data_IF_204010140955
#
_entry.id   IF_204010140955
#
_cell.length_a   1.000
_cell.length_b   1.000
_cell.length_c   1.000
_cell.angle_alpha   90.00
_cell.angle_beta   90.00
_cell.angle_gamma   90.00
#
_symmetry.space_group_name_H-M   'P 1'
#
loop_
_entity.id
_entity.type
_entity.pdbx_description
1 polymer ?
#
# COMPACT_ATOMS: atom_id res chain seq x y z
N UNK A 1 8.22 29.05 -38.15
CA UNK A 1 7.52 29.50 -36.78
C UNK A 1 6.26 29.92 -36.68
N UNK A 2 5.55 30.56 -38.27
CA UNK A 2 4.34 31.04 -38.29
C UNK A 2 2.78 30.30 -37.98
N UNK A 3 3.15 28.76 -37.92
CA UNK A 3 2.41 28.02 -37.46
C UNK A 3 2.05 27.67 -35.98
N UNK A 4 3.45 27.77 -35.49
CA UNK A 4 3.66 27.25 -33.65
C UNK A 4 2.94 28.59 -33.15
N UNK A 5 3.49 29.64 -33.40
CA UNK A 5 2.41 31.23 -33.06
C UNK A 5 1.30 31.03 -32.87
N UNK A 6 0.64 30.70 -34.39
CA UNK A 6 -0.41 30.52 -34.60
C UNK A 6 -1.31 29.67 -33.53
N UNK A 7 -0.52 28.08 -33.36
CA UNK A 7 -1.21 27.78 -32.22
C UNK A 7 -1.02 28.08 -30.62
N UNK A 8 -0.45 28.63 -30.10
CA UNK A 8 0.32 29.31 -29.08
C UNK A 8 -0.88 29.94 -28.60
N UNK A 9 -1.40 31.21 -29.61
CA UNK A 9 -2.17 31.96 -29.87
C UNK A 9 -3.80 31.15 -29.51
N UNK A 10 -3.85 30.59 -30.48
CA UNK A 10 -5.22 30.18 -29.86
C UNK A 10 -5.61 29.11 -29.07
N UNK A 11 -4.65 28.95 -27.79
CA UNK A 11 -4.75 27.90 -26.99
C UNK A 11 -4.79 29.48 -26.27
N UNK A 12 -4.04 30.31 -25.76
CA UNK A 12 -4.33 31.53 -24.89
C UNK A 12 -5.56 32.12 -25.04
N UNK A 13 -6.04 31.82 -26.44
CA UNK A 13 -7.52 32.38 -26.79
C UNK A 13 -8.51 31.10 -25.64
N UNK A 14 -8.51 30.16 -25.87
CA UNK A 14 -9.32 29.25 -25.94
C UNK A 14 -9.07 28.45 -24.40
N UNK A 15 -8.29 28.80 -23.68
CA UNK A 15 -7.11 28.40 -21.85
C UNK A 15 -6.84 26.63 -22.38
N UNK A 16 -7.52 25.83 -23.04
CA UNK A 16 -7.06 24.42 -23.28
C UNK A 16 -8.20 23.94 -24.87
N UNK A 17 -7.18 23.04 -25.36
CA UNK A 17 -7.52 22.46 -26.78
C UNK A 17 -7.58 21.22 -26.91
N UNK A 18 -8.37 20.43 -28.03
CA UNK A 18 -7.74 19.55 -28.62
C UNK A 18 -6.83 19.75 -30.07
N UNK A 19 -5.98 18.59 -30.04
CA UNK A 19 -4.95 18.26 -30.97
C UNK A 19 -6.29 18.36 -32.47
N UNK A 20 -7.17 17.95 -31.91
CA UNK A 20 -8.74 17.82 -33.18
C UNK A 20 -9.64 19.10 -33.76
N UNK A 21 -9.35 20.27 -32.82
CA UNK A 21 -9.87 21.60 -32.75
C UNK A 21 -8.53 22.53 -33.08
N UNK A 22 -7.49 22.11 -33.04
CA UNK A 22 -6.12 22.99 -33.53
C UNK A 22 -5.92 22.84 -35.78
N UNK A 23 -6.04 20.97 -35.70
CA UNK A 23 -6.34 20.84 -37.14
C UNK A 23 -7.78 21.68 -37.71
N UNK A 24 -8.58 21.47 -37.48
CA UNK A 24 -9.72 22.00 -37.73
C UNK A 24 -9.51 23.56 -38.33
N UNK A 25 -9.03 24.56 -36.82
CA UNK A 25 -9.10 25.51 -36.64
C UNK A 25 -8.01 26.24 -37.83
N UNK A 26 -7.01 25.02 -37.64
CA UNK A 26 -5.49 25.91 -38.38
C UNK A 26 -5.62 25.55 -40.27
N UNK A 27 -7.17 24.83 -40.68
CA UNK A 27 -6.75 23.43 -41.76
C UNK A 27 -5.87 22.97 -42.54
N UNK A 28 -4.73 22.71 -41.33
CA UNK A 28 -3.59 21.77 -41.33
C UNK A 28 -4.05 20.24 -41.21
N UNK A 29 -3.19 19.56 -41.84
CA UNK A 29 -3.46 17.73 -41.49
C UNK A 29 -2.85 17.78 -39.99
N UNK A 30 -3.83 15.95 -39.19
CA UNK A 30 -3.46 16.08 -38.02
C UNK A 30 -2.01 15.84 -38.02
N UNK A 31 -1.06 15.06 -38.81
CA UNK A 31 -0.08 14.89 -39.02
C UNK A 31 1.02 15.70 -38.37
N UNK A 32 0.51 16.62 -38.82
CA UNK A 32 1.55 17.88 -39.40
C UNK A 32 0.72 18.81 -38.00
N UNK A 33 -0.05 19.14 -37.01
CA UNK A 33 -0.60 19.30 -36.05
C UNK A 33 -0.28 18.44 -34.63
N UNK A 34 -0.14 17.18 -34.64
CA UNK A 34 0.70 16.15 -33.78
C UNK A 34 2.40 16.99 -34.40
N UNK A 35 2.76 16.60 -35.14
CA UNK A 35 4.38 17.37 -35.12
C UNK A 35 4.57 18.33 -34.58
N UNK A 36 3.38 19.38 -34.76
CA UNK A 36 4.14 20.85 -33.85
C UNK A 36 3.68 20.97 -32.45
N UNK A 37 2.73 20.06 -32.09
CA UNK A 37 1.81 20.18 -30.52
C UNK A 37 3.34 19.64 -29.33
N UNK A 38 3.74 17.99 -30.54
CA UNK A 38 4.86 17.27 -30.22
C UNK A 38 6.41 18.12 -29.28
N UNK A 39 7.06 18.77 -30.61
CA UNK A 39 7.70 20.11 -30.37
C UNK A 39 7.41 21.19 -29.71
N UNK A 40 6.45 21.79 -29.43
CA UNK A 40 6.03 22.74 -28.48
C UNK A 40 6.02 22.21 -27.02
N UNK A 41 5.33 20.93 -27.19
CA UNK A 41 5.64 20.23 -25.33
C UNK A 41 7.04 19.72 -25.70
N UNK A 42 7.36 19.57 -26.40
CA UNK A 42 9.68 19.46 -26.24
C UNK A 42 9.83 20.52 -25.53
N UNK A 43 9.32 21.39 -26.23
CA UNK A 43 10.07 22.80 -25.85
C UNK A 43 9.33 23.42 -24.39
N UNK A 44 9.06 22.95 -24.12
CA UNK A 44 8.23 23.08 -22.79
C UNK A 44 7.20 24.28 -22.26
N UNK A 45 6.83 25.03 -23.61
CA UNK A 45 5.84 25.87 -24.22
C UNK A 45 4.39 25.17 -23.68
N UNK A 46 4.19 24.30 -23.79
CA UNK A 46 2.66 23.44 -23.95
C UNK A 46 2.66 21.97 -22.83
N UNK A 47 1.86 22.31 -21.91
CA UNK A 47 1.60 20.98 -21.11
C UNK A 47 0.28 20.25 -21.80
N UNK A 48 0.34 18.88 -21.72
CA UNK A 48 -0.77 17.39 -22.25
C UNK A 48 -1.22 17.18 -21.10
N UNK A 49 -2.77 17.62 -21.08
CA UNK A 49 -3.56 16.94 -19.96
C UNK A 49 -4.27 15.73 -20.84
N UNK A 50 -4.05 14.64 -19.77
CA UNK A 50 -5.38 13.82 -20.07
C UNK A 50 -4.57 13.07 -21.38
N UNK A 51 -5.40 11.35 -21.54
CA UNK A 51 -4.62 10.93 -22.70
C UNK A 51 -5.95 10.66 -23.74
N UNK A 52 -5.85 10.28 -24.79
CA UNK A 52 -6.98 10.03 -25.66
C UNK A 52 -7.73 10.85 -26.47
N UNK A 53 -8.95 10.53 -26.24
CA UNK A 53 -10.78 11.24 -26.23
C UNK A 53 -10.08 12.43 -25.33
N UNK A 54 -10.16 11.91 -24.28
CA UNK A 54 -9.85 13.58 -23.27
C UNK A 54 -7.83 14.33 -23.14
N UNK A 55 -6.94 14.10 -23.73
CA UNK A 55 -6.06 14.99 -24.50
C UNK A 55 -6.76 16.58 -24.50
N UNK A 56 -5.70 17.09 -23.53
CA UNK A 56 -5.93 18.48 -23.89
C UNK A 56 -4.36 19.17 -23.83
N UNK A 57 -4.63 20.23 -24.53
CA UNK A 57 -3.22 20.95 -24.60
C UNK A 57 -3.62 22.40 -23.66
N UNK A 58 -2.75 23.22 -23.24
CA UNK A 58 -2.73 24.06 -22.56
C UNK A 58 -1.41 24.53 -22.22
N UNK A 59 -1.29 25.99 -21.90
CA UNK A 59 0.22 27.11 -22.01
C UNK A 59 0.42 26.14 -20.64
N UNK A 60 2.38 25.92 -20.82
CA UNK A 60 2.62 25.75 -19.64
C UNK A 60 2.93 27.03 -18.36
N UNK A 61 2.34 28.11 -18.98
CA UNK A 61 2.32 29.41 -18.29
C UNK A 61 1.43 29.48 -17.50
N UNK A 62 0.15 28.77 -18.19
CA UNK A 62 -1.65 29.00 -17.35
C UNK A 62 -1.80 28.11 -16.68
N UNK A 63 -1.14 28.06 -15.36
CA UNK A 63 -1.37 27.08 -13.94
C UNK A 63 -3.05 27.02 -14.15
N UNK A 64 -3.40 28.03 -14.14
CA UNK A 64 -5.09 28.48 -13.94
C UNK A 64 -6.13 26.99 -15.10
N UNK A 65 -5.70 27.29 -16.08
CA UNK A 65 -6.19 26.64 -17.18
C UNK A 65 -5.60 24.73 -16.96
N UNK A 66 -4.67 24.62 -16.68
CA UNK A 66 -3.61 23.04 -16.26
C UNK A 66 -4.38 22.54 -15.25
N UNK A 67 -5.02 23.43 -13.93
CA UNK A 67 -5.39 22.71 -13.00
C UNK A 67 -6.97 22.90 -13.11
N UNK A 68 -7.49 23.52 -14.13
CA UNK A 68 -8.82 23.23 -14.80
C UNK A 68 -9.03 22.62 -15.17
N UNK A 69 -8.13 21.90 -16.24
CA UNK A 69 -8.17 20.83 -17.28
C UNK A 69 -7.58 18.98 -16.25
N UNK A 70 -7.19 19.31 -15.52
CA UNK A 70 -6.77 18.17 -14.49
C UNK A 70 -7.88 17.84 -13.87
N UNK A 71 -8.40 19.06 -12.86
CA UNK A 71 -9.74 18.76 -12.24
C UNK A 71 -11.22 18.33 -12.85
N UNK A 72 -11.01 17.70 -13.92
CA UNK A 72 -11.80 16.86 -14.57
C UNK A 72 -11.55 15.44 -14.68
N UNK A 73 -9.97 15.23 -14.27
CA UNK A 73 -9.70 13.69 -14.56
C UNK A 73 -9.55 13.49 -13.38
N UNK A 74 -10.55 12.45 -12.90
CA UNK A 74 -10.80 11.62 -11.15
C UNK A 74 -10.37 10.19 -11.91
N UNK A 75 -9.29 10.04 -12.71
CA UNK A 75 -9.04 8.38 -13.03
C UNK A 75 -8.29 8.42 -14.08
N UNK A 76 -6.64 7.35 -13.54
CA UNK A 76 -6.23 7.15 -14.56
C UNK A 76 -5.86 5.78 -14.47
N UNK A 77 -5.79 4.92 -15.85
CA UNK A 77 -5.46 3.78 -15.59
C UNK A 77 -3.74 3.94 -16.36
N UNK A 78 -2.93 2.87 -16.06
CA UNK A 78 -1.62 2.88 -16.91
C UNK A 78 -0.84 1.71 -16.69
N UNK A 79 -0.31 1.32 -17.74
CA UNK A 79 0.54 0.13 -18.21
C UNK A 79 1.77 0.29 -17.83
N UNK A 80 2.32 -0.28 -17.27
CA UNK A 80 3.67 -0.22 -16.97
C UNK A 80 4.85 -1.47 -17.38
N UNK A 81 5.75 -1.20 -18.14
CA UNK A 81 6.88 -1.90 -18.56
C UNK A 81 7.78 -2.12 -17.11
N UNK A 82 8.73 -3.32 -17.17
CA UNK A 82 9.31 -3.31 -15.74
C UNK A 82 11.10 -2.58 -16.75
N UNK A 83 11.50 -2.05 -15.45
CA UNK A 83 12.78 -1.17 -16.83
C UNK A 83 12.33 -0.09 -16.71
N UNK A 84 11.26 0.59 -16.24
CA UNK A 84 10.43 1.64 -17.10
C UNK A 84 10.97 3.18 -15.88
N UNK A 85 10.42 3.93 -15.69
CA UNK A 85 10.51 5.18 -14.53
C UNK A 85 9.68 3.82 -13.68
N UNK A 86 11.33 5.13 -12.17
CA UNK A 86 10.74 4.21 -10.83
C UNK A 86 8.99 4.69 -10.52
N UNK A 87 8.99 4.36 -9.41
CA UNK A 87 7.60 4.53 -8.72
C UNK A 87 7.36 6.07 -8.57
N UNK A 88 8.13 7.03 -7.95
CA UNK A 88 8.17 8.70 -7.66
C UNK A 88 7.86 9.47 -9.13
N UNK A 89 8.30 9.03 -10.16
CA UNK A 89 8.52 9.25 -11.45
C UNK A 89 6.95 9.00 -12.11
N UNK A 90 6.82 7.69 -11.43
CA UNK A 90 4.97 7.34 -12.24
C UNK A 90 4.18 8.36 -11.16
N UNK A 91 3.89 8.68 -10.01
CA UNK A 91 3.63 9.43 -9.11
C UNK A 91 3.74 10.68 -9.71
N UNK A 92 4.42 11.38 -9.62
CA UNK A 92 4.15 12.70 -10.51
C UNK A 92 3.87 12.62 -11.66
N UNK A 93 4.19 11.73 -12.39
CA UNK A 93 3.37 11.87 -13.72
C UNK A 93 2.01 11.84 -13.26
N UNK A 94 1.50 10.64 -12.42
CA UNK A 94 0.11 10.90 -12.43
C UNK A 94 -0.74 12.55 -11.83
N UNK A 95 0.00 13.32 -10.95
CA UNK A 95 -0.38 14.69 -10.05
C UNK A 95 -0.53 15.71 -11.08
N UNK A 96 0.42 15.21 -12.50
CA UNK A 96 0.42 16.35 -13.38
C UNK A 96 -0.55 15.96 -14.51
N UNK A 97 -0.85 14.66 -14.59
CA UNK A 97 -1.81 14.27 -15.96
C UNK A 97 -3.67 14.61 -15.50
N UNK A 98 -3.65 14.37 -13.91
CA UNK A 98 -4.79 14.15 -13.61
C UNK A 98 -5.34 15.35 -12.05
N UNK A 99 -6.57 15.40 -11.96
CA UNK A 99 -6.93 15.97 -10.64
C UNK A 99 -7.43 15.35 -9.25
N UNK A 100 -6.88 14.43 -9.33
CA UNK A 100 -7.18 13.38 -8.26
C UNK A 100 -6.55 13.76 -7.05
N UNK A 101 -5.56 14.72 -6.89
CA UNK A 101 -4.48 14.88 -6.14
C UNK A 101 -4.92 16.68 -5.27
N UNK A 102 -5.58 17.23 -6.28
CA UNK A 102 -6.08 18.82 -6.37
C UNK A 102 -7.14 19.04 -5.01
N UNK A 103 -6.48 19.79 -4.28
CA UNK A 103 -7.35 20.11 -2.92
C UNK A 103 -7.66 19.15 -1.99
N UNK A 104 -6.68 18.08 -1.83
CA UNK A 104 -6.47 17.03 -1.37
C UNK A 104 -5.40 17.19 0.05
N UNK A 105 -6.35 16.89 1.59
CA UNK A 105 -5.38 17.56 2.65
C UNK A 105 -3.87 16.63 2.82
N UNK A 106 -2.84 17.21 3.37
CA UNK A 106 -1.33 16.92 3.12
C UNK A 106 -1.56 15.43 3.95
N UNK A 107 -2.08 15.42 4.80
CA UNK A 107 -1.83 14.20 5.28
C UNK A 107 -2.19 12.62 4.73
N UNK A 108 -3.31 12.91 3.78
CA UNK A 108 -4.29 12.06 2.92
C UNK A 108 -3.30 12.16 1.77
N UNK A 109 -2.48 12.87 1.64
CA UNK A 109 -1.66 12.90 0.33
C UNK A 109 -0.35 12.25 0.77
N UNK A 110 -0.14 12.28 1.50
CA UNK A 110 1.45 11.81 2.44
C UNK A 110 1.23 9.77 2.22
N UNK A 111 -0.34 10.13 2.60
CA UNK A 111 -0.28 8.50 2.76
C UNK A 111 -0.51 7.66 1.80
N UNK A 112 -1.16 8.35 0.68
CA UNK A 112 -1.34 7.86 -0.81
C UNK A 112 -0.50 7.75 -1.26
N UNK A 113 1.01 8.72 -1.27
CA UNK A 113 1.86 9.09 -2.04
C UNK A 113 3.04 7.45 -1.29
N UNK A 114 2.99 7.38 -0.46
CA UNK A 114 3.63 6.45 0.77
C UNK A 114 3.55 5.37 0.05
N UNK A 115 1.90 4.62 0.27
CA UNK A 115 0.94 3.50 0.01
C UNK A 115 1.29 3.41 -1.07
N UNK A 116 1.13 3.93 -2.25
CA UNK A 116 1.17 4.16 -3.90
C UNK A 116 3.10 3.47 -4.00
N UNK A 117 3.81 4.26 -3.81
CA UNK A 117 4.96 4.05 -4.30
C UNK A 117 5.73 2.63 -3.46
N UNK A 118 5.65 2.64 -2.33
CA UNK A 118 5.80 1.42 -1.70
C UNK A 118 4.83 0.29 -2.44
N UNK A 119 3.84 -0.06 -3.18
CA UNK A 119 3.40 -0.81 -3.92
C UNK A 119 3.55 -0.88 -4.80
N UNK A 120 3.85 -0.05 -5.58
CA UNK A 120 4.69 -0.03 -7.12
C UNK A 120 5.90 -0.89 -7.25
N UNK A 121 6.47 -0.14 -6.29
CA UNK A 121 7.79 -0.74 -5.79
C UNK A 121 8.26 -2.22 -5.87
N UNK A 122 7.03 -2.64 -5.00
CA UNK A 122 7.67 -3.99 -4.97
C UNK A 122 6.95 -5.00 -5.78
N UNK A 123 6.35 -4.67 -6.84
CA UNK A 123 5.46 -4.49 -8.29
C UNK A 123 6.76 -4.97 -8.91
N UNK A 124 7.37 -3.53 -8.91
CA UNK A 124 8.69 -3.39 -10.10
C UNK A 124 9.73 -4.41 -9.87
N UNK A 125 10.22 -4.60 -8.20
CA UNK A 125 11.29 -4.85 -7.49
C UNK A 125 11.40 -6.94 -7.78
N UNK A 126 10.09 -7.49 -7.04
CA UNK A 126 9.43 -8.33 -6.70
C UNK A 126 9.06 -9.70 -7.42
N UNK A 127 7.86 -8.56 -8.23
CA UNK A 127 7.10 -9.61 -9.12
C UNK A 127 7.94 -10.40 -10.06
N UNK A 128 8.98 -10.19 -10.95
CA UNK A 128 9.40 -10.56 -11.58
C UNK A 128 8.55 -10.38 -12.87
N UNK A 129 7.24 -9.65 -13.08
CA UNK A 129 6.13 -9.50 -14.00
C UNK A 129 6.55 -8.87 -15.45
N UNK A 130 6.34 -9.00 -16.80
CA UNK A 130 6.39 -8.67 -17.34
C UNK A 130 5.90 -7.43 -17.91
N UNK A 131 4.72 -7.43 -17.28
CA UNK A 131 3.99 -5.73 -17.21
C UNK A 131 3.13 -5.97 -15.96
N UNK A 132 3.01 -4.55 -15.66
CA UNK A 132 2.49 -3.89 -14.67
C UNK A 132 1.30 -3.38 -14.61
N UNK A 133 0.41 -3.32 -14.13
CA UNK A 133 -0.83 -2.69 -14.13
C UNK A 133 -1.90 -2.04 -12.79
N UNK A 134 -1.41 -0.72 -13.26
CA UNK A 134 -2.03 0.72 -11.93
C UNK A 134 -3.30 1.55 -12.66
N UNK A 135 -4.35 1.11 -11.42
CA UNK A 135 -5.42 2.09 -11.61
C UNK A 135 -5.69 2.74 -10.38
N UNK A 136 -5.95 4.36 -10.83
CA UNK A 136 -6.14 5.22 -9.57
C UNK A 136 -7.46 6.04 -10.04
N UNK A 137 -8.12 6.34 -8.77
CA UNK A 137 -9.19 6.95 -9.05
C UNK A 137 -9.40 7.70 -7.40
N UNK A 138 -10.53 9.49 -7.87
CA UNK A 138 -10.61 10.15 -6.61
C UNK A 138 -12.22 10.21 -6.94
N UNK A 139 -12.70 10.00 -5.77
CA UNK A 139 -14.48 9.54 -5.46
C UNK A 139 -14.69 10.78 -4.99
N UNK A 140 -16.17 11.46 -4.54
CA UNK A 140 -16.10 12.41 -3.76
C UNK A 140 -15.94 12.18 -2.36
N UNK A 141 -15.51 11.36 -2.09
CA UNK A 141 -14.92 10.44 -0.37
C UNK A 141 -13.81 9.98 0.00
N UNK A 142 -13.14 9.49 -1.19
CA UNK A 142 -12.39 8.56 -1.47
C UNK A 142 -10.94 8.78 -2.23
N UNK A 143 -9.84 8.38 -2.12
CA UNK A 143 -8.93 8.06 -2.94
C UNK A 143 -8.72 6.38 -3.29
N UNK A 144 -8.54 5.86 -4.23
CA UNK A 144 -8.24 4.51 -4.22
C UNK A 144 -7.27 4.30 -5.69
N UNK A 145 -6.38 3.19 -5.21
CA UNK A 145 -5.21 2.46 -6.19
C UNK A 145 -5.57 1.32 -6.06
N UNK A 146 -4.85 0.74 -7.12
CA UNK A 146 -4.52 -0.81 -7.78
C UNK A 146 -3.69 -0.92 -8.08
N UNK A 147 -2.44 -1.53 -7.53
CA UNK A 147 -1.11 -2.14 -8.11
C UNK A 147 -1.64 -3.52 -8.49
N UNK A 148 -1.15 -3.76 -9.28
CA UNK A 148 -1.41 -5.39 -10.20
C UNK A 148 -0.23 -6.17 -10.84
N UNK A 149 0.75 -6.54 -10.42
CA UNK A 149 1.44 -7.36 -11.26
C UNK A 149 0.79 -8.74 -11.43
N UNK A 150 1.48 -9.39 -12.76
CA UNK A 150 1.04 -11.00 -12.89
C UNK A 150 2.36 -12.13 -13.11
N UNK A 151 3.01 -11.78 -11.97
CA UNK A 151 3.84 -12.17 -11.78
C UNK A 151 3.92 -13.73 -10.58
N UNK A 152 5.30 -13.75 -9.94
CA UNK A 152 5.03 -14.99 -8.31
C UNK A 152 3.94 -14.94 -7.86
N UNK A 153 3.76 -13.26 -7.61
CA UNK A 153 2.85 -13.18 -6.09
C UNK A 153 3.22 -13.30 -5.20
N UNK A 154 2.66 -12.73 -4.29
CA UNK A 154 3.71 -12.00 -3.19
C UNK A 154 3.63 -13.23 -1.54
N UNK A 155 2.49 -13.66 -1.92
CA UNK A 155 2.16 -14.88 -1.12
C UNK A 155 3.20 -16.09 -1.29
N UNK A 156 3.53 -16.12 -2.74
CA UNK A 156 4.16 -17.33 -2.98
C UNK A 156 5.37 -17.31 -2.91
N UNK A 157 6.09 -15.83 -3.07
CA UNK A 157 7.68 -15.56 -2.94
C UNK A 157 7.78 -15.08 -1.20
N UNK A 158 6.55 -15.06 -0.12
CA UNK A 158 7.17 -15.18 1.26
C UNK A 158 7.26 -16.31 1.28
N UNK A 159 6.36 -17.55 1.10
CA UNK A 159 6.46 -18.73 1.70
C UNK A 159 7.47 -19.50 0.95
N UNK A 160 8.09 -19.32 -0.48
CA UNK A 160 9.20 -19.61 -0.68
C UNK A 160 10.77 -19.06 -0.30
N UNK A 161 10.49 -17.62 0.24
CA UNK A 161 11.78 -17.32 0.24
C UNK A 161 11.58 -17.92 1.95
N UNK A 162 10.59 -18.03 2.92
CA UNK A 162 10.80 -18.08 4.52
C UNK A 162 10.74 -19.87 4.55
N UNK A 163 10.31 -20.41 3.47
CA UNK A 163 10.34 -21.97 3.13
C UNK A 163 8.71 -21.98 4.44
N UNK A 164 7.70 -21.52 4.32
CA UNK A 164 6.55 -22.08 4.68
C UNK A 164 5.64 -22.67 4.64
N UNK A 165 4.97 -24.11 5.31
CA UNK A 165 4.13 -24.97 4.95
C UNK A 165 3.28 -24.49 3.74
N UNK A 166 2.67 -23.37 3.74
CA UNK A 166 1.29 -23.03 2.65
C UNK A 166 1.20 -21.61 3.41
N UNK A 167 0.25 -20.91 1.90
CA UNK A 167 -0.37 -19.57 1.59
C UNK A 167 -0.70 -18.86 3.05
N UNK A 168 -1.10 -19.22 4.39
CA UNK A 168 -1.85 -18.87 4.89
C UNK A 168 -0.37 -18.65 6.02
N UNK A 169 0.72 -19.18 6.10
CA UNK A 169 1.47 -19.06 7.19
C UNK A 169 2.76 -17.62 6.62
N UNK A 170 2.08 -17.34 5.10
CA UNK A 170 3.00 -16.55 4.86
C UNK A 170 2.17 -15.45 4.96
N UNK A 171 1.05 -15.41 4.97
CA UNK A 171 0.04 -14.11 5.04
C UNK A 171 0.63 -14.48 6.15
N UNK A 172 0.26 -14.86 7.37
CA UNK A 172 0.95 -14.62 8.77
C UNK A 172 1.80 -13.85 9.04
N UNK A 173 3.24 -14.50 8.74
CA UNK A 173 4.53 -13.83 7.96
C UNK A 173 4.85 -12.35 7.58
N UNK A 174 3.58 -12.03 6.21
CA UNK A 174 3.74 -10.92 5.69
C UNK A 174 2.72 -9.86 7.21
N UNK A 175 1.91 -10.32 7.92
CA UNK A 175 1.24 -9.28 8.62
C UNK A 175 1.96 -8.61 9.90
N UNK A 176 2.93 -9.71 10.62
CA UNK A 176 4.15 -9.52 11.63
C UNK A 176 4.67 -8.28 11.39
N UNK A 177 5.20 -7.77 9.72
CA UNK A 177 6.24 -6.98 9.51
C UNK A 177 7.64 -7.34 9.65
N UNK A 178 8.42 -6.86 9.11
CA UNK A 178 10.01 -6.71 8.41
C UNK A 178 10.17 -8.13 7.58
N UNK A 179 9.21 -8.79 6.85
CA UNK A 179 9.27 -9.65 6.41
C UNK A 179 9.51 -9.45 4.82
N UNK A 180 11.00 -9.74 4.65
CA UNK A 180 11.63 -8.93 3.62
C UNK A 180 11.71 -10.36 2.90
N UNK A 181 12.11 -10.19 1.23
CA UNK A 181 12.92 -11.17 0.29
C UNK A 181 14.38 -10.87 -0.44
N UNK A 182 14.40 -9.60 0.62
CA UNK A 182 15.43 -8.68 0.26
C UNK A 182 16.23 -7.93 1.38
N UNK A 183 16.61 -8.76 2.52
CA UNK A 183 16.83 -7.73 3.58
C UNK A 183 18.08 -6.51 4.19
N UNK A 184 18.91 -6.86 2.63
CA UNK A 184 19.87 -5.98 2.36
C UNK A 184 19.59 -4.64 1.43
N UNK A 185 18.29 -4.69 0.98
CA UNK A 185 18.05 -3.86 0.10
C UNK A 185 16.60 -3.36 0.45
N UNK A 186 16.13 -4.04 1.57
CA UNK A 186 14.40 -4.03 1.76
C UNK A 186 14.25 -4.11 3.37
N UNK A 187 13.51 -3.04 4.20
CA UNK A 187 12.99 -3.60 5.24
C UNK A 187 11.84 -4.30 5.86
N UNK A 188 11.53 -4.61 4.96
CA UNK A 188 10.30 -5.39 4.65
C UNK A 188 9.29 -4.69 5.62
N UNK A 189 8.95 -3.08 5.63
CA UNK A 189 7.89 -2.43 6.23
C UNK A 189 6.87 -1.94 5.66
N UNK A 190 7.03 -2.01 4.19
CA UNK A 190 6.44 -1.21 2.90
C UNK A 190 5.04 -1.96 3.25
N UNK A 191 4.43 -2.98 2.97
CA UNK A 191 3.28 -4.05 2.63
C UNK A 191 2.87 -3.64 4.59
N UNK A 192 3.56 -3.70 5.29
CA UNK A 192 3.12 -3.96 6.58
C UNK A 192 2.10 -2.17 7.21
N UNK A 193 3.05 -1.22 7.10
CA UNK A 193 2.39 0.00 7.33
C UNK A 193 1.57 0.53 6.38
N UNK A 194 1.53 0.23 4.78
CA UNK A 194 0.85 0.57 3.74
C UNK A 194 -0.41 -0.18 4.63
N UNK A 195 -0.81 -1.13 4.72
CA UNK A 195 -1.77 -1.97 5.47
C UNK A 195 -2.11 -0.96 6.63
N UNK A 196 -1.75 -0.59 7.18
CA UNK A 196 -1.97 0.19 8.51
C UNK A 196 -2.48 1.63 8.39
N UNK A 197 -2.16 2.41 7.36
CA UNK A 197 -2.26 3.66 6.50
C UNK A 197 -3.22 4.07 5.71
N UNK A 198 -3.97 2.94 5.50
CA UNK A 198 -4.99 2.63 4.47
C UNK A 198 -6.34 2.04 5.36
N UNK A 199 -7.34 3.06 4.79
CA UNK A 199 -8.81 2.54 5.86
C UNK A 199 -9.03 0.77 5.44
N UNK A 200 -9.01 0.69 4.14
CA UNK A 200 -9.42 -0.55 3.91
C UNK A 200 -7.91 -0.94 2.33
N UNK A 201 -7.80 -2.31 2.98
CA UNK A 201 -6.02 -2.49 1.82
C UNK A 201 -6.36 -4.10 2.07
N UNK A 202 -6.34 -4.33 0.96
CA UNK A 202 -7.00 -5.94 0.01
C UNK A 202 -5.15 -6.25 -0.80
N UNK A 203 -4.78 -7.93 -0.31
CA UNK A 203 -4.19 -8.14 -1.52
C UNK A 203 -4.73 -9.53 -2.18
N UNK A 204 -5.04 -9.83 -3.42
CA UNK A 204 -5.22 -10.56 -4.23
C UNK A 204 -3.84 -11.43 -4.62
N UNK A 205 -3.64 -12.86 -4.16
CA UNK A 205 -2.27 -13.03 -4.93
C UNK A 205 -2.60 -14.58 -4.65
N UNK A 206 -2.55 -15.75 -5.82
CA UNK A 206 -2.43 -16.88 -5.98
C UNK A 206 -4.24 -17.19 -5.43
N UNK A 207 -4.28 -18.40 -5.00
CA UNK A 207 -5.79 -18.73 -3.59
C UNK A 207 -5.86 -17.65 -2.97
N UNK A 208 -5.72 -17.25 -2.38
CA UNK A 208 -5.83 -16.54 -1.41
C UNK A 208 -6.54 -15.05 -1.43
N UNK A 209 -7.62 -14.19 -0.39
CA UNK A 209 -7.54 -12.68 -0.56
C UNK A 209 -7.12 -12.47 0.74
N UNK A 210 -6.51 -11.09 1.54
CA UNK A 210 -6.39 -11.14 2.55
C UNK A 210 -6.94 -9.52 2.55
N UNK A 211 -7.18 -9.17 3.53
CA UNK A 211 -8.52 -7.64 3.37
C UNK A 211 -8.43 -7.56 5.09
N UNK A 212 -7.51 -6.58 5.01
CA UNK A 212 -7.24 -5.67 6.31
C UNK A 212 -8.43 -4.18 6.46
N UNK A 213 -9.26 -3.91 6.98
CA UNK A 213 -10.18 -2.80 7.35
C UNK A 213 -9.73 -2.74 8.71
N UNK A 214 -9.20 -1.08 8.80
CA UNK A 214 -9.00 -0.21 9.63
C UNK A 214 -9.93 0.69 10.25
N UNK A 215 -11.75 0.21 9.60
CA UNK A 215 -12.44 1.12 9.84
C UNK A 215 -13.46 0.32 10.71
N UNK A 216 -13.68 -1.22 10.46
CA UNK A 216 -14.40 -1.99 10.75
C UNK A 216 -12.91 -2.57 11.09
N UNK A 217 -12.18 -2.77 12.41
CA UNK A 217 -10.66 -3.38 12.63
C UNK A 217 -10.97 -4.72 12.74
N UNK A 218 -10.52 -5.23 11.80
CA UNK A 218 -10.64 -6.96 11.38
C UNK A 218 -9.92 -7.14 9.96
N UNK A 219 -9.29 -8.32 10.57
CA UNK A 219 -9.06 -9.09 9.23
C UNK A 219 -9.02 -10.62 8.18
N UNK A 220 -9.87 -10.34 7.37
CA UNK A 220 -10.15 -11.36 6.88
C UNK A 220 -9.19 -12.16 5.75
N UNK A 221 -8.75 -13.27 5.99
CA UNK A 221 -8.25 -14.38 4.63
C UNK A 221 -9.13 -15.22 4.32
N UNK A 222 -9.56 -14.97 2.83
CA UNK A 222 -10.67 -15.86 2.19
C UNK A 222 -10.01 -16.67 1.33
N UNK A 223 -10.72 -17.66 0.49
CA UNK A 223 -10.00 -18.75 -0.47
C UNK A 223 -10.92 -17.56 -1.39
N UNK A 224 -9.89 -18.18 -2.73
CA UNK A 224 -10.51 -17.35 -4.33
C UNK A 224 -9.96 -18.32 -4.98
N UNK A 225 -10.45 -18.25 -6.49
CA UNK A 225 -9.98 -18.68 -7.97
C UNK A 225 -8.88 -17.72 -7.69
N UNK A 226 -7.73 -18.93 -7.91
CA UNK A 226 -6.49 -18.85 -8.20
C UNK A 226 -6.14 -17.87 -9.62
N UNK A 227 -5.07 -16.93 -9.49
CA UNK A 227 -4.37 -15.85 -10.06
C UNK A 227 -2.97 -15.85 -10.02
N UNK A 228 -2.60 -15.60 -11.06
CA UNK A 228 -1.24 -15.41 -11.29
C UNK A 228 -0.88 -13.89 -11.14
N UNK A 229 -0.03 -13.67 -10.27
CA UNK A 229 1.00 -12.33 -9.47
C UNK A 229 -0.05 -11.83 -8.51
N UNK A 230 0.06 -10.23 -8.39
CA UNK A 230 -0.71 -9.73 -7.23
C UNK A 230 -1.40 -8.78 -7.37
N UNK A 231 -2.14 -8.09 -6.47
CA UNK A 231 -3.21 -7.42 -7.08
C UNK A 231 -3.07 -6.94 -5.48
N UNK A 232 -3.21 -5.73 -5.41
CA UNK A 232 -2.62 -4.75 -4.06
C UNK A 232 -4.05 -3.55 -4.27
N UNK A 233 -5.48 -3.65 -3.56
CA UNK A 233 -6.17 -2.39 -3.59
C UNK A 233 -5.89 -1.67 -2.40
N UNK A 234 -6.13 -0.28 -2.31
CA UNK A 234 -6.18 0.50 -1.22
C UNK A 234 -6.74 1.60 -1.19
N UNK A 235 -7.73 2.28 -0.54
CA UNK A 235 -8.75 3.03 0.07
C UNK A 235 -8.07 3.88 1.25
N UNK A 236 -8.47 5.09 1.12
CA UNK A 236 -8.50 5.95 2.23
C UNK A 236 -9.63 6.99 1.80
N UNK A 237 -9.88 7.09 2.90
CA UNK A 237 -11.38 8.23 3.33
C UNK A 237 -10.48 10.04 2.98
N UNK A 238 -11.05 10.44 1.95
CA UNK A 238 -10.41 12.26 1.58
C UNK A 238 -10.67 13.24 3.10
N UNK A 239 -11.17 12.50 4.43
CA UNK A 239 -11.08 13.46 5.34
C UNK A 239 -10.70 12.63 6.59
N UNK A 240 -9.67 11.39 6.52
CA UNK A 240 -8.92 11.09 7.30
C UNK A 240 -8.50 12.10 7.80
N UNK A 241 -8.28 11.62 9.19
CA UNK A 241 -7.51 12.76 10.10
C UNK A 241 -6.04 11.88 9.98
N UNK A 242 -5.87 10.64 10.13
CA UNK A 242 -4.58 9.77 9.98
C UNK A 242 -3.39 10.46 9.16
N UNK A 243 -2.30 9.94 9.89
CA UNK A 243 -1.18 11.13 9.52
C UNK A 243 -0.19 9.67 9.28
N UNK A 244 1.17 10.08 8.86
CA UNK A 244 2.03 8.59 8.31
C UNK A 244 2.72 8.56 9.61
N UNK A 245 3.20 9.57 10.13
CA UNK A 245 3.29 9.67 11.30
C UNK A 245 3.15 9.08 12.57
N UNK A 246 2.04 9.34 12.56
CA UNK A 246 0.96 8.65 13.92
C UNK A 246 0.78 7.40 13.72
N UNK A 247 0.67 6.86 12.51
CA UNK A 247 1.20 5.39 12.11
C UNK A 247 2.49 4.93 12.32
N UNK A 248 3.64 5.83 12.43
CA UNK A 248 4.61 5.08 12.23
C UNK A 248 4.76 5.36 13.98
N UNK A 249 4.72 5.84 14.40
CA UNK A 249 4.93 6.35 16.36
C UNK A 249 4.35 5.03 17.14
N UNK A 250 3.16 4.71 16.72
CA UNK A 250 2.26 3.69 17.21
C UNK A 250 3.48 2.51 17.12
N UNK A 251 3.95 2.38 15.64
CA UNK A 251 5.17 0.82 16.14
C UNK A 251 7.17 1.04 16.14
N UNK A 252 7.42 2.30 16.79
CA UNK A 252 8.25 3.21 16.62
C UNK A 252 8.33 2.95 18.12
N UNK A 253 9.78 2.33 18.81
CA UNK A 253 9.88 2.20 20.22
C UNK A 253 10.12 4.33 20.59
N UNK A 254 10.20 4.20 21.87
CA UNK A 254 10.35 5.33 22.76
C UNK A 254 11.74 5.53 23.06
N UNK A 255 12.69 4.97 22.66
CA UNK A 255 13.95 4.60 23.28
C UNK A 255 15.48 5.30 22.11
N UNK A 256 15.54 6.05 22.89
CA UNK A 256 17.29 7.26 22.41
C UNK A 256 17.53 6.42 21.07
N UNK A 257 17.27 5.29 20.71
CA UNK A 257 18.04 4.60 19.59
C UNK A 257 17.48 4.64 18.24
N UNK A 258 16.95 6.14 17.68
CA UNK A 258 16.56 6.71 16.18
C UNK A 258 14.97 5.62 16.18
N UNK A 259 14.35 5.99 16.19
CA UNK A 259 12.96 6.27 14.88
C UNK A 259 12.90 4.82 14.44
N UNK A 260 13.30 3.24 14.92
CA UNK A 260 13.60 2.00 14.48
C UNK A 260 12.30 1.31 14.86
N UNK A 261 11.36 0.75 13.70
CA UNK A 261 10.33 -0.26 13.86
C UNK A 261 10.61 -1.36 14.24
N UNK A 262 10.03 -1.19 15.84
CA UNK A 262 10.84 -2.36 17.00
C UNK A 262 9.32 -2.98 17.85
N UNK A 263 8.34 -2.47 17.39
CA UNK A 263 7.01 -2.95 18.01
C UNK A 263 6.04 -3.63 16.76
N UNK A 264 5.36 -4.82 17.05
CA UNK A 264 4.56 -5.23 16.19
C UNK A 264 3.31 -5.86 16.52
N UNK A 265 2.29 -6.03 16.60
CA UNK A 265 0.97 -5.84 17.01
C UNK A 265 0.36 -7.53 16.13
N UNK A 266 0.37 -8.72 16.74
CA UNK A 266 0.51 -9.69 15.89
C UNK A 266 -1.37 -9.89 16.51
N UNK A 267 -2.39 -10.17 15.44
CA UNK A 267 -3.67 -10.71 15.84
C UNK A 267 -3.87 -12.20 15.65
N UNK A 268 -3.63 -13.14 17.02
CA UNK A 268 -3.68 -14.11 17.51
C UNK A 268 -4.78 -15.21 16.83
N UNK A 269 -6.10 -14.66 16.37
CA UNK A 269 -6.84 -15.75 15.79
C UNK A 269 -6.75 -16.02 14.31
N UNK A 270 -5.41 -15.36 13.33
CA UNK A 270 -5.39 -15.43 12.59
C UNK A 270 -4.07 -16.78 11.82
N UNK A 271 -4.11 -17.21 13.73
CA UNK A 271 -3.06 -18.82 13.83
C UNK A 271 -3.83 -19.70 14.21
N UNK A 272 -5.42 -19.87 14.37
CA UNK A 272 -5.90 -20.46 14.62
C UNK A 272 -6.37 -21.74 13.10
N UNK A 273 -6.17 -22.66 13.41
CA UNK A 273 -6.79 -23.97 12.97
C UNK A 273 -7.83 -24.84 13.25
N UNK A 274 -8.94 -23.90 13.56
CA UNK A 274 -10.45 -24.63 14.19
C UNK A 274 -10.73 -23.61 15.07
N UNK A 275 -11.35 -23.88 16.20
CA UNK A 275 -12.22 -23.21 17.37
C UNK A 275 -10.64 -23.13 18.29
N UNK A 276 -9.92 -23.42 18.55
CA UNK A 276 -9.37 -23.80 20.05
C UNK A 276 -7.72 -23.64 19.03
N UNK A 277 -6.38 -22.90 20.51
CA UNK A 277 -5.33 -23.11 20.23
C UNK A 277 -4.60 -23.81 20.94
N UNK A 278 -4.74 -25.48 20.46
CA UNK A 278 -3.78 -26.31 22.14
C UNK A 278 -2.67 -26.79 21.92
N UNK A 279 -2.05 -26.27 20.91
CA UNK A 279 -0.86 -26.61 20.23
C UNK A 279 0.35 -25.71 20.21
N UNK A 280 1.73 -26.56 21.00
CA UNK A 280 2.90 -25.87 21.29
C UNK A 280 2.97 -25.06 19.61
N UNK A 281 2.92 -26.15 18.36
CA UNK A 281 2.65 -25.78 17.31
C UNK A 281 2.64 -24.43 16.14
N UNK A 282 1.59 -24.37 17.00
CA UNK A 282 0.90 -22.96 16.47
C UNK A 282 1.60 -21.46 17.55
N UNK A 283 1.96 -22.19 18.87
CA UNK A 283 2.46 -20.67 19.78
C UNK A 283 3.93 -20.75 18.67
N UNK A 284 4.74 -21.86 18.24
CA UNK A 284 5.81 -21.88 17.09
C UNK A 284 6.08 -20.90 16.49
N UNK A 285 4.75 -21.01 15.12
CA UNK A 285 3.77 -19.87 14.17
C UNK A 285 4.11 -18.86 14.79
N UNK A 286 3.22 -18.40 15.80
CA UNK A 286 2.86 -16.93 16.21
C UNK A 286 4.40 -16.61 16.57
N UNK A 287 5.41 -17.01 17.18
CA UNK A 287 6.45 -16.55 17.77
C UNK A 287 7.59 -16.46 16.54
N UNK A 288 7.60 -16.86 15.39
CA UNK A 288 8.45 -17.12 14.45
C UNK A 288 8.67 -15.77 13.91
N UNK A 289 10.35 -15.27 13.50
CA UNK A 289 10.99 -14.15 13.04
C UNK A 289 10.60 -13.09 14.04
N UNK A 290 9.93 -13.33 15.35
CA UNK A 290 9.96 -12.03 16.17
C UNK A 290 11.00 -11.48 16.93
N UNK A 291 11.95 -12.49 16.71
CA UNK A 291 12.94 -11.98 17.82
C UNK A 291 13.59 -10.93 17.01
N UNK A 292 12.83 -9.86 15.76
CA UNK A 292 13.54 -8.66 14.91
C UNK A 292 13.05 -7.50 15.96
N UNK A 293 11.89 -7.79 16.76
CA UNK A 293 11.14 -6.78 17.27
C UNK A 293 12.02 -6.76 19.32
N UNK A 294 11.28 -5.95 19.83
CA UNK A 294 11.93 -4.96 21.01
C UNK A 294 10.30 -5.23 21.94
N UNK A 295 9.21 -4.77 21.08
CA UNK A 295 7.88 -4.98 21.98
C UNK A 295 6.80 -5.90 20.98
N UNK A 296 6.47 -6.91 21.51
CA UNK A 296 5.36 -7.70 20.83
C UNK A 296 3.83 -7.78 21.66
N UNK A 297 3.07 -6.90 20.88
CA UNK A 297 1.87 -7.07 21.48
C UNK A 297 0.90 -8.50 20.73
N UNK A 298 0.43 -9.18 21.72
CA UNK A 298 -0.21 -10.17 21.38
C UNK A 298 -2.17 -9.86 21.83
N UNK A 299 -2.47 -10.03 20.33
CA UNK A 299 -3.76 -9.75 20.62
C UNK A 299 -5.16 -10.03 20.35
N UNK A 300 -5.60 -11.26 21.34
CA UNK A 300 -6.44 -11.85 21.88
C UNK A 300 -7.88 -11.71 21.59
N UNK A 301 -8.18 -10.80 20.84
CA UNK A 301 -9.56 -10.25 20.38
C UNK A 301 -10.26 -11.39 19.18
N UNK A 302 -11.37 -11.95 19.52
CA UNK A 302 -12.30 -13.36 19.06
C UNK A 302 -11.54 -14.64 18.77
N UNK A 303 -10.09 -14.38 20.31
CA UNK A 303 -9.95 -15.88 20.41
C UNK A 303 -10.81 -16.43 21.98
N UNK A 304 -11.52 -17.74 21.98
CA UNK A 304 -12.30 -18.02 22.62
C UNK A 304 -11.64 -18.75 23.73
N UNK A 305 -10.28 -19.39 23.68
CA UNK A 305 -9.57 -20.22 24.32
C UNK A 305 -8.20 -20.52 23.70
N UNK A 306 -7.33 -20.64 25.08
CA UNK A 306 -5.62 -21.07 24.65
C UNK A 306 -5.42 -22.40 25.13
N UNK A 307 -4.88 -23.47 24.93
CA UNK A 307 -4.52 -24.60 25.47
C UNK A 307 -2.85 -24.19 26.38
N UNK A 308 -2.83 -24.82 27.64
CA UNK A 308 -1.84 -24.60 28.14
C UNK A 308 -0.47 -24.79 28.11
N UNK A 309 -0.38 -25.77 26.79
CA UNK A 309 0.94 -26.12 25.79
C UNK A 309 1.37 -25.01 25.34
N UNK A 310 0.36 -24.10 24.57
CA UNK A 310 0.67 -22.59 23.61
C UNK A 310 1.30 -21.46 24.41
N UNK A 311 0.21 -21.31 26.11
CA UNK A 311 0.50 -19.93 26.99
C UNK A 311 2.04 -20.19 27.15
N UNK A 312 2.30 -21.95 28.00
CA UNK A 312 3.93 -21.79 28.02
C UNK A 312 4.89 -21.85 27.27
N UNK A 313 4.76 -22.11 25.67
CA UNK A 313 5.50 -22.05 24.69
C UNK A 313 5.68 -20.66 24.37
N UNK A 314 4.61 -19.71 24.31
CA UNK A 314 5.12 -18.20 24.51
C UNK A 314 5.70 -17.55 25.74
N UNK A 315 4.73 -17.39 26.21
CA UNK A 315 5.46 -16.65 27.70
C UNK A 315 6.20 -17.20 28.80
N UNK A 316 6.86 -18.99 28.69
CA UNK A 316 7.71 -19.21 29.59
C UNK A 316 8.74 -19.39 28.66
N UNK A 317 8.74 -20.65 27.89
CA UNK A 317 10.00 -20.88 26.89
C UNK A 317 10.24 -20.29 25.88
N UNK A 318 9.41 -19.51 25.25
CA UNK A 318 10.02 -18.42 24.25
C UNK A 318 10.62 -17.25 24.70
N UNK A 319 9.66 -16.44 25.75
CA UNK A 319 9.86 -15.27 26.59
C UNK A 319 11.32 -15.58 27.39
N UNK A 320 11.47 -16.93 27.71
CA UNK A 320 12.67 -17.07 28.37
C UNK A 320 14.05 -17.40 27.92
N UNK A 321 13.71 -17.11 26.46
CA UNK A 321 14.85 -17.73 25.39
C UNK A 321 15.15 -16.25 24.58
N UNK A 322 14.37 -14.87 25.09
CA UNK A 322 14.07 -13.75 24.50
C UNK A 322 14.16 -12.87 25.25
N UNK A 323 14.82 -12.82 26.51
CA UNK A 323 14.39 -11.83 28.10
C UNK A 323 14.35 -10.66 27.99
N UNK A 324 15.36 -9.81 26.67
CA UNK A 324 15.09 -8.69 26.38
C UNK A 324 14.07 -7.99 25.64
N UNK A 325 13.29 -8.91 24.76
CA UNK A 325 11.93 -8.59 24.29
C UNK A 325 10.95 -8.85 24.73
N UNK A 326 10.19 -7.53 24.97
CA UNK A 326 8.93 -6.86 25.72
C UNK A 326 7.44 -7.93 24.81
N UNK A 327 6.79 -8.84 25.77
CA UNK A 327 5.73 -9.57 25.15
C UNK A 327 4.43 -9.17 26.04
N UNK A 328 3.18 -8.59 25.47
CA UNK A 328 2.25 -8.33 26.36
C UNK A 328 0.78 -8.94 25.56
N UNK A 329 0.10 -9.78 26.26
CA UNK A 329 -1.14 -10.19 25.80
C UNK A 329 -1.74 -8.81 26.12
N UNK A 330 -3.28 -8.82 24.80
CA UNK A 330 -4.38 -8.02 24.99
C UNK A 330 -5.31 -8.36 24.40
N UNK A 331 -6.82 -7.53 25.16
CA UNK A 331 -8.03 -8.00 24.53
C UNK A 331 -8.14 -9.62 25.01
N UNK A 332 -7.37 -10.25 25.76
CA UNK A 332 -7.75 -11.95 26.19
C UNK A 332 -9.37 -11.74 27.23
N UNK A 333 -10.10 -12.73 26.89
CA UNK A 333 -10.95 -12.75 27.68
C UNK A 333 -10.54 -13.77 28.91
N UNK A 334 -11.34 -14.06 29.71
CA UNK A 334 -11.15 -14.47 31.02
C UNK A 334 -10.21 -15.93 31.42
N UNK A 335 -10.70 -16.97 30.09
CA UNK A 335 -10.26 -18.49 29.79
C UNK A 335 -8.53 -17.79 29.54
N UNK A 336 -8.70 -17.39 28.31
CA UNK A 336 -7.28 -16.95 28.26
C UNK A 336 -6.60 -16.22 28.69
N UNK A 337 -7.01 -15.36 29.56
CA UNK A 337 -6.45 -14.47 30.75
C UNK A 337 -5.91 -15.19 31.84
N UNK A 338 -6.68 -16.48 32.39
CA UNK A 338 -5.92 -17.32 32.72
C UNK A 338 -5.08 -18.23 32.86
N UNK A 339 -4.82 -18.76 31.29
CA UNK A 339 -3.73 -19.06 31.12
C UNK A 339 -2.51 -18.48 30.55
N UNK A 340 -2.82 -17.16 30.24
CA UNK A 340 -1.51 -16.55 30.10
C UNK A 340 -0.82 -16.27 31.40
N UNK A 341 -1.86 -15.82 32.50
CA UNK A 341 -0.88 -15.44 33.93
C UNK A 341 -0.19 -16.89 34.22
N UNK A 342 -0.58 -18.38 34.13
CA UNK A 342 -0.70 -19.53 34.55
C UNK A 342 1.16 -19.65 34.06
N UNK A 343 1.22 -19.08 32.78
CA UNK A 343 2.20 -19.70 32.09
C UNK A 343 3.54 -17.97 32.29
N UNK A 344 3.37 -17.74 33.18
CA UNK A 344 3.60 -16.20 33.36
C UNK A 344 3.73 -14.72 32.96
N UNK A 345 2.70 -14.93 31.70
CA UNK A 345 2.23 -13.58 31.12
C UNK A 345 2.01 -12.02 31.52
N UNK A 346 2.59 -11.53 30.72
CA UNK A 346 1.90 -9.71 31.37
C UNK A 346 0.90 -9.43 30.48
N UNK A 347 0.03 -8.70 30.68
CA UNK A 347 -0.99 -8.05 29.84
C UNK A 347 -0.83 -6.52 29.96
N UNK A 348 -0.38 -5.82 29.27
CA UNK A 348 -0.52 -4.28 28.17
C UNK A 348 -1.49 -3.92 28.37
N UNK A 349 -1.32 -2.60 28.79
CA UNK A 349 -2.94 -1.83 28.13
C UNK A 349 -2.80 -1.24 26.94
N UNK A 350 -4.31 -0.93 26.59
CA UNK A 350 -4.46 -1.20 24.70
C UNK A 350 -3.78 0.39 23.69
N UNK A 351 -2.73 -0.02 23.95
CA UNK A 351 -1.52 1.22 23.48
C UNK A 351 -1.55 1.63 21.46
N UNK A 352 -2.17 0.59 21.13
CA UNK A 352 -2.01 0.83 19.33
C UNK A 352 -3.01 0.39 18.59
N UNK A 353 -3.93 1.55 18.78
CA UNK A 353 -5.13 2.38 17.99
C UNK A 353 -4.51 2.68 16.95
N UNK A 354 -4.83 3.15 15.50
CA UNK A 354 -4.32 3.96 14.43
C UNK A 354 -5.63 4.42 13.82
#
# INVERSE_FOLDING_TARGET
>A
MEFKDKVIGKIAKNRSITAKQVADSLKISRAYTNLILRQLREDGVLLLIGKTNQARYVLASDVGAARNEQSKIQHIFLRLTPGGPDEDAIFKRIERETGIFIDVAENVQSIVHHGFTEMLNNAIEHSKSSRIEVDVRRTSTAITFVVRDFGIGIFNNVRDKFRLPGTIDAIQELLKGKATTAPEEHTGEGVFFTSKMADVFIIDSFEKRLTINNLLPDIFIIDRRSMKGTRVCFSINLKSERTTKGVFDVFTGSVDDGAAFDRTRITVKLFQFGRDLPSRSEAKRVTMNLENFKEIELDFTGVETIGQGFADQIFRVWKGRHPEIMIVATNANENVAFMVRRAGGEFGQNRLHI
#
